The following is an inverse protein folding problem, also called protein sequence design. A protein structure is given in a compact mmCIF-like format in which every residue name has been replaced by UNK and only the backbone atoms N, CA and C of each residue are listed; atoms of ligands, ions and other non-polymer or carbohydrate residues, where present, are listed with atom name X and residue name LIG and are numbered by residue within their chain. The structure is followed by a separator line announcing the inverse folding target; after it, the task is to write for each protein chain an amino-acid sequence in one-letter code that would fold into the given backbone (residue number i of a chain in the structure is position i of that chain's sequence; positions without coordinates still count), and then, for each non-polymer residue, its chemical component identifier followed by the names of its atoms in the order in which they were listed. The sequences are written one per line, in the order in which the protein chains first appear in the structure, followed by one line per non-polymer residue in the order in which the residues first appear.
data_IF_090981442186
#
_entry.id   IF_090981442186
#
_cell.length_a   1.000
_cell.length_b   1.000
_cell.length_c   1.000
_cell.angle_alpha   90.00
_cell.angle_beta   90.00
_cell.angle_gamma   90.00
#
_symmetry.space_group_name_H-M   'P 1'
#
loop_
_entity.id
_entity.type
_entity.pdbx_description
1 polymer ?
#
# COMPACT_ATOMS: atom_id res chain seq x y z
N UNK A 1 24.56 -35.20 25.62
CA UNK A 1 23.97 -34.12 26.50
C UNK A 1 22.62 -34.76 27.05
N UNK A 2 22.28 -33.88 28.12
CA UNK A 2 20.81 -33.86 28.77
C UNK A 2 20.20 -32.82 29.01
N UNK A 3 20.40 -31.67 27.73
CA UNK A 3 19.61 -30.35 27.73
C UNK A 3 18.17 -30.40 27.18
N UNK A 4 17.77 -31.60 26.24
CA UNK A 4 16.58 -32.17 26.23
C UNK A 4 16.51 -31.74 24.30
N UNK A 5 17.51 -31.91 23.85
CA UNK A 5 18.03 -32.10 21.87
C UNK A 5 18.41 -33.12 21.97
N UNK A 6 18.14 -33.89 20.62
CA UNK A 6 18.62 -35.20 20.53
C UNK A 6 19.72 -35.22 19.93
N UNK A 7 21.35 -36.11 20.19
CA UNK A 7 22.41 -35.99 20.22
C UNK A 7 22.47 -36.01 18.27
N UNK A 8 21.06 -36.40 17.84
CA UNK A 8 21.47 -36.53 16.43
C UNK A 8 21.03 -34.55 15.49
N UNK A 9 20.74 -33.90 16.15
CA UNK A 9 20.21 -32.71 15.95
C UNK A 9 21.04 -32.04 17.01
N UNK A 10 21.81 -32.22 17.59
CA UNK A 10 22.60 -31.05 18.74
C UNK A 10 24.17 -30.82 18.18
N UNK A 11 24.33 -29.50 17.66
CA UNK A 11 25.73 -29.65 17.56
C UNK A 11 26.88 -29.90 18.38
N UNK A 12 26.24 -30.06 19.69
CA UNK A 12 27.65 -30.48 20.67
C UNK A 12 26.53 -31.58 22.00
N UNK A 13 27.04 -32.56 20.83
CA UNK A 13 26.14 -33.73 22.00
C UNK A 13 26.92 -34.01 23.07
N UNK A 14 28.08 -33.38 23.63
CA UNK A 14 28.51 -33.91 24.82
C UNK A 14 28.90 -32.52 26.02
N UNK A 15 28.27 -31.56 25.54
CA UNK A 15 28.12 -30.47 26.06
C UNK A 15 26.64 -30.19 26.42
N UNK A 16 26.20 -29.92 28.04
CA UNK A 16 24.38 -29.83 28.44
C UNK A 16 24.40 -28.48 28.04
N UNK A 17 25.13 -27.71 27.91
CA UNK A 17 25.04 -25.97 27.93
C UNK A 17 24.64 -25.57 26.56
N UNK A 18 25.54 -26.32 25.84
CA UNK A 18 25.19 -25.63 24.17
C UNK A 18 24.75 -26.51 23.34
N UNK A 19 23.73 -26.04 22.22
CA UNK A 19 23.20 -26.91 21.33
C UNK A 19 22.79 -26.77 19.94
N UNK A 20 23.57 -25.10 19.74
CA UNK A 20 23.81 -24.74 18.37
C UNK A 20 24.84 -23.58 18.10
N UNK A 21 25.24 -23.62 16.80
CA UNK A 21 26.57 -23.24 16.65
C UNK A 21 26.47 -22.65 15.35
N UNK A 22 25.86 -21.30 15.31
CA UNK A 22 25.35 -20.85 13.99
C UNK A 22 26.17 -20.18 12.84
N UNK A 23 27.46 -19.82 13.19
CA UNK A 23 28.05 -19.64 12.03
C UNK A 23 29.57 -21.17 12.12
N UNK A 24 29.34 -21.82 12.62
CA UNK A 24 29.92 -23.61 12.53
C UNK A 24 31.60 -23.10 12.64
N UNK A 25 31.64 -22.29 13.32
CA UNK A 25 33.21 -21.90 14.69
C UNK A 25 33.92 -22.79 15.04
N UNK A 26 33.02 -23.25 15.68
CA UNK A 26 33.05 -24.59 16.83
C UNK A 26 32.93 -24.07 18.24
N UNK A 27 32.54 -22.46 18.72
CA UNK A 27 31.49 -22.03 19.51
C UNK A 27 30.05 -22.65 19.63
N UNK A 28 29.98 -22.69 20.63
CA UNK A 28 28.38 -22.11 20.52
C UNK A 28 27.58 -21.51 21.28
N UNK A 29 26.37 -21.16 20.19
CA UNK A 29 25.99 -19.88 21.01
C UNK A 29 25.97 -18.73 22.00
N UNK A 30 25.60 -19.81 22.99
CA UNK A 30 25.62 -19.17 24.74
C UNK A 30 26.61 -19.11 25.21
N UNK A 31 28.05 -18.93 24.23
CA UNK A 31 29.62 -18.60 24.34
C UNK A 31 30.32 -18.09 23.71
N UNK A 32 29.90 -18.02 22.57
CA UNK A 32 29.63 -17.23 21.65
C UNK A 32 29.69 -15.84 21.62
N UNK A 33 30.29 -14.84 21.32
CA UNK A 33 30.06 -13.51 21.65
C UNK A 33 29.28 -12.38 20.33
N UNK A 34 29.68 -12.87 19.05
CA UNK A 34 29.15 -12.63 17.51
C UNK A 34 29.02 -14.27 16.90
N UNK A 35 27.34 -14.93 16.95
CA UNK A 35 26.86 -15.70 17.00
C UNK A 35 26.90 -15.88 15.36
N UNK A 36 26.58 -15.18 14.47
CA UNK A 36 26.83 -15.44 12.98
C UNK A 36 28.47 -14.61 12.61
N UNK A 37 28.64 -14.35 13.19
CA UNK A 37 30.68 -14.25 12.62
C UNK A 37 30.73 -12.80 11.72
N UNK A 38 29.10 -11.76 11.35
CA UNK A 38 29.60 -11.16 10.93
C UNK A 38 30.34 -9.79 11.43
N UNK A 39 30.58 -10.30 12.13
CA UNK A 39 31.81 -8.71 12.88
C UNK A 39 31.11 -7.88 13.83
N UNK A 40 29.67 -7.92 14.14
CA UNK A 40 28.72 -7.29 15.21
C UNK A 40 28.90 -8.06 16.45
N UNK A 41 29.22 -7.66 17.99
CA UNK A 41 28.99 -8.51 18.74
C UNK A 41 26.98 -8.31 19.06
N UNK A 42 26.88 -9.61 19.21
CA UNK A 42 25.25 -9.97 19.45
C UNK A 42 24.86 -9.18 20.62
N UNK A 43 25.68 -8.60 21.36
CA UNK A 43 24.54 -7.51 22.09
C UNK A 43 24.66 -6.10 21.57
N UNK A 44 25.01 -5.84 20.35
CA UNK A 44 25.09 -4.76 19.89
C UNK A 44 24.45 -4.95 18.04
N UNK A 45 24.04 -6.08 18.34
CA UNK A 45 23.38 -6.52 16.74
C UNK A 45 21.93 -6.60 16.87
N UNK A 46 21.19 -6.13 15.98
CA UNK A 46 19.52 -6.52 15.59
C UNK A 46 19.46 -7.68 15.22
N UNK A 47 20.38 -8.86 14.34
CA UNK A 47 19.87 -10.13 13.84
C UNK A 47 20.98 -10.96 14.10
N UNK A 48 21.33 -11.47 15.90
CA UNK A 48 22.61 -12.31 16.29
C UNK A 48 23.17 -13.32 15.32
N UNK A 49 21.98 -13.71 14.79
CA UNK A 49 21.70 -15.20 14.22
C UNK A 49 22.22 -14.98 12.50
N UNK A 50 22.27 -13.79 12.08
CA UNK A 50 21.84 -13.65 10.70
C UNK A 50 23.10 -12.69 10.24
N UNK A 51 24.22 -13.64 9.60
CA UNK A 51 24.96 -12.91 8.98
C UNK A 51 25.26 -11.70 7.52
N UNK A 52 23.82 -11.28 7.09
CA UNK A 52 23.43 -10.46 6.57
C UNK A 52 22.81 -9.17 7.18
N UNK A 53 22.33 -9.34 8.38
CA UNK A 53 22.01 -8.02 9.31
C UNK A 53 20.56 -8.07 8.69
N UNK A 54 19.82 -8.43 7.59
CA UNK A 54 18.38 -8.72 7.41
C UNK A 54 17.44 -9.01 7.89
N UNK A 55 16.59 -8.50 8.89
CA UNK A 55 15.81 -8.95 9.85
C UNK A 55 13.83 -9.35 9.15
N UNK A 56 14.15 -8.91 8.19
CA UNK A 56 12.69 -9.29 7.52
C UNK A 56 12.92 -9.65 5.91
N UNK A 57 14.00 -9.88 5.82
CA UNK A 57 13.95 -11.49 4.43
C UNK A 57 14.64 -10.75 3.25
N UNK A 58 14.15 -9.27 2.50
CA UNK A 58 14.10 -8.72 1.49
C UNK A 58 15.31 -8.51 0.72
N UNK A 59 16.23 -8.82 1.63
CA UNK A 59 17.44 -8.74 0.51
C UNK A 59 18.16 -7.67 0.82
N UNK A 60 18.30 -6.44 1.64
CA UNK A 60 18.43 -5.01 1.97
C UNK A 60 19.25 -5.36 3.71
N UNK A 61 20.33 -4.97 3.71
CA UNK A 61 20.89 -5.08 5.66
C UNK A 61 19.91 -4.06 5.85
N UNK A 62 19.46 -4.01 7.31
CA UNK A 62 19.22 -3.27 7.94
C UNK A 62 19.95 -2.08 8.39
N UNK A 63 20.91 -1.56 8.29
CA UNK A 63 21.55 -0.24 8.14
C UNK A 63 21.62 0.36 6.91
N UNK A 64 20.98 -0.33 6.07
CA UNK A 64 20.22 0.29 4.24
C UNK A 64 18.74 0.52 3.90
N UNK A 65 18.68 -0.37 4.92
CA UNK A 65 17.23 -0.32 5.13
C UNK A 65 16.30 0.77 5.68
N UNK A 66 15.18 1.21 5.25
CA UNK A 66 14.46 2.28 6.07
C UNK A 66 13.27 1.89 6.55
N UNK A 67 13.16 0.98 6.47
CA UNK A 67 12.03 -0.67 7.46
C UNK A 67 12.27 -1.76 7.28
N UNK A 68 13.02 -2.31 8.51
CA UNK A 68 13.84 -3.34 8.54
C UNK A 68 12.89 -4.72 9.34
N UNK A 69 12.22 -4.09 9.52
CA UNK A 69 11.09 -5.64 9.62
C UNK A 69 9.84 -5.56 8.95
N UNK A 70 9.99 -4.63 7.79
CA UNK A 70 8.91 -4.40 6.93
C UNK A 70 9.14 -5.11 5.12
N UNK A 71 9.10 -6.23 5.05
CA UNK A 71 9.93 -7.17 3.82
C UNK A 71 9.07 -6.35 2.83
N UNK A 72 8.34 -5.55 2.58
CA UNK A 72 7.87 -4.94 1.20
C UNK A 72 8.22 -3.51 1.10
N UNK A 73 9.10 -3.00 1.81
CA UNK A 73 9.15 -1.45 1.64
C UNK A 73 10.56 -1.54 2.16
N UNK A 74 11.57 -0.89 1.77
CA UNK A 74 13.65 -0.58 1.96
C UNK A 74 13.38 1.39 1.62
N UNK A 75 12.97 2.18 0.87
CA UNK A 75 13.41 3.56 0.97
C UNK A 75 12.43 4.09 1.45
N UNK A 76 12.83 5.31 1.84
CA UNK A 76 12.15 6.32 2.40
C UNK A 76 13.17 7.60 2.38
N UNK A 77 13.17 7.95 0.80
CA UNK A 77 13.88 9.54 -0.02
C UNK A 77 13.88 10.32 0.76
N UNK A 78 12.70 10.93 1.66
CA UNK A 78 12.74 12.26 2.58
C UNK A 78 13.25 12.35 3.95
N UNK A 79 12.87 11.03 4.30
CA UNK A 79 13.01 10.52 5.79
C UNK A 79 11.74 10.95 6.64
N UNK A 80 10.44 10.90 5.99
CA UNK A 80 9.28 11.60 6.36
C UNK A 80 8.67 10.50 7.30
N UNK A 81 8.93 8.85 6.99
CA UNK A 81 8.45 7.76 7.94
C UNK A 81 7.32 7.03 6.64
N UNK A 82 7.27 7.14 5.60
CA UNK A 82 6.64 6.65 4.72
C UNK A 82 7.50 6.37 3.60
N UNK A 83 7.04 4.93 2.99
CA UNK A 83 7.87 4.31 2.00
C UNK A 83 7.94 4.88 1.35
N UNK A 84 8.71 5.07 -0.38
CA UNK A 84 8.61 5.50 -1.57
C UNK A 84 7.78 4.88 -2.52
N UNK A 85 7.71 3.46 -1.74
CA UNK A 85 6.74 2.61 -3.21
C UNK A 85 5.19 3.00 -2.55
N UNK A 86 5.28 3.45 -1.49
CA UNK A 86 3.52 3.51 -0.77
C UNK A 86 3.47 4.88 -1.36
N UNK A 87 4.15 5.66 -1.03
CA UNK A 87 3.77 7.18 -1.67
C UNK A 87 3.20 7.54 -3.00
N UNK A 88 4.33 6.72 -4.07
CA UNK A 88 3.75 6.79 -5.30
C UNK A 88 2.84 6.07 -5.64
N UNK A 89 2.01 4.71 -4.60
CA UNK A 89 1.01 4.51 -5.54
C UNK A 89 -0.15 4.88 -4.99
N UNK A 90 0.13 5.82 -4.14
CA UNK A 90 -1.03 6.90 -3.31
C UNK A 90 -1.00 8.36 -4.23
N UNK A 91 0.14 8.63 -4.82
CA UNK A 91 0.08 10.11 -5.46
C UNK A 91 0.75 11.18 -4.74
N UNK A 92 1.30 10.54 -3.40
CA UNK A 92 2.35 11.38 -3.45
C UNK A 92 3.44 11.30 -3.73
N UNK A 93 4.56 11.99 -2.77
CA UNK A 93 5.68 12.75 -3.87
C UNK A 93 7.03 12.30 -2.70
N UNK A 94 7.10 11.26 -2.96
CA UNK A 94 8.91 10.88 -2.28
C UNK A 94 9.70 11.49 -1.58
N UNK A 95 9.97 12.74 -2.40
CA UNK A 95 10.64 13.82 -2.30
C UNK A 95 10.16 15.40 -1.29
N UNK A 96 9.24 15.18 -0.49
CA UNK A 96 8.36 16.27 0.05
C UNK A 96 7.63 15.71 1.39
N UNK A 97 8.79 15.47 2.58
CA UNK A 97 8.25 15.05 4.01
C UNK A 97 7.03 15.89 4.25
N UNK A 98 6.53 16.83 3.52
CA UNK A 98 5.55 17.43 4.21
C UNK A 98 4.48 16.81 3.92
N UNK A 99 4.36 16.21 2.64
CA UNK A 99 2.82 15.37 2.61
C UNK A 99 2.70 13.95 3.25
N UNK A 100 3.70 14.16 4.47
CA UNK A 100 3.16 13.22 5.62
C UNK A 100 1.91 13.94 6.25
N UNK A 101 2.27 14.93 6.76
CA UNK A 101 1.43 15.61 7.49
C UNK A 101 0.14 16.06 6.39
N UNK A 102 -0.51 15.78 5.58
CA UNK A 102 -1.36 15.71 4.37
C UNK A 102 -2.93 15.48 4.82
N UNK A 103 -3.98 15.59 5.31
CA UNK A 103 -5.12 14.91 4.90
C UNK A 103 -6.10 14.82 3.78
N UNK A 104 -5.89 14.11 2.72
CA UNK A 104 -5.52 14.16 1.41
C UNK A 104 -7.43 14.09 1.03
N UNK A 105 -7.73 12.74 2.22
CA UNK A 105 -9.20 12.55 1.97
C UNK A 105 -10.09 13.07 3.10
N UNK A 106 -9.63 13.77 4.14
CA UNK A 106 -10.16 14.25 5.48
C UNK A 106 -11.09 13.81 6.22
N UNK A 107 -10.57 12.75 6.24
CA UNK A 107 -10.99 11.78 7.67
C UNK A 107 -10.95 11.65 8.93
N UNK A 108 -9.48 12.73 8.53
CA UNK A 108 -9.42 13.01 10.09
C UNK A 108 -7.94 12.66 10.50
N UNK A 109 -7.13 11.61 9.53
CA UNK A 109 -5.80 11.29 9.65
C UNK A 109 -4.78 11.56 8.87
N UNK A 110 -3.63 11.54 8.83
CA UNK A 110 -2.44 12.10 8.20
C UNK A 110 -2.40 10.38 7.33
N UNK A 111 -1.46 11.31 6.12
CA UNK A 111 -1.20 10.20 5.53
C UNK A 111 0.15 9.32 5.69
N UNK A 112 0.85 9.72 7.04
CA UNK A 112 1.39 8.61 7.35
C UNK A 112 0.85 7.74 8.88
N UNK A 113 -0.04 8.68 9.18
CA UNK A 113 -0.67 7.76 10.10
C UNK A 113 -1.80 6.36 9.85
N UNK A 114 -2.24 7.37 8.34
CA UNK A 114 -2.54 5.99 7.53
C UNK A 114 -1.29 4.95 6.78
N UNK A 115 -0.16 5.63 6.55
CA UNK A 115 0.41 4.34 6.25
C UNK A 115 0.70 2.91 7.88
N UNK A 116 0.47 3.83 8.98
CA UNK A 116 0.88 3.45 10.16
C UNK A 116 -0.28 2.56 10.15
N UNK A 117 -1.42 3.02 10.34
CA UNK A 117 -2.52 2.32 10.28
C UNK A 117 -3.27 1.24 9.19
N UNK A 118 -2.64 1.28 8.28
CA UNK A 118 -3.25 0.49 7.13
C UNK A 118 -4.06 1.03 6.62
N UNK A 119 -4.60 2.18 6.36
CA UNK A 119 -5.61 2.98 5.97
C UNK A 119 -5.36 3.38 4.22
N UNK A 120 -5.87 4.39 3.92
CA UNK A 120 -4.90 4.88 2.69
C UNK A 120 -5.53 6.02 2.43
N UNK A 121 -4.49 7.11 2.33
CA UNK A 121 -4.50 8.10 1.90
C UNK A 121 -4.95 9.34 0.84
N UNK A 122 -5.73 8.23 0.28
CA UNK A 122 -6.56 9.14 -0.94
C UNK A 122 -7.87 8.57 -1.07
N UNK A 123 -9.24 8.99 -1.41
CA UNK A 123 -10.29 8.75 -1.23
C UNK A 123 -10.17 7.51 -2.63
N UNK A 124 -10.57 6.49 -2.04
CA UNK A 124 -11.45 5.47 -2.99
C UNK A 124 -12.25 5.34 -3.82
N UNK A 125 -12.51 4.50 -4.68
CA UNK A 125 -13.71 4.86 -5.39
C UNK A 125 -14.83 3.94 -5.19
N UNK A 126 -14.46 3.07 -3.95
CA UNK A 126 -15.31 2.89 -2.58
C UNK A 126 -16.11 3.64 -2.30
N UNK A 127 -17.50 4.43 -2.59
CA UNK A 127 -17.66 5.41 -2.49
C UNK A 127 -18.99 4.97 -1.49
N UNK A 128 -19.72 4.22 -1.67
CA UNK A 128 -20.69 3.68 -0.58
C UNK A 128 -20.00 3.50 1.16
N UNK A 129 -19.14 2.88 0.49
CA UNK A 129 -18.13 2.36 2.29
C UNK A 129 -18.29 0.96 2.08
N UNK A 130 -18.66 0.01 1.89
CA UNK A 130 -19.11 -1.21 1.63
C UNK A 130 -17.89 -2.26 1.47
N UNK A 131 -17.06 -1.78 1.29
CA UNK A 131 -15.91 -2.24 1.01
C UNK A 131 -16.09 -3.06 -0.22
N UNK A 132 -16.26 -3.01 -1.31
CA UNK A 132 -17.15 -3.35 -2.79
C UNK A 132 -16.71 -2.18 -3.80
N UNK A 133 -16.03 -2.90 -4.83
CA UNK A 133 -16.01 -2.16 -6.05
C UNK A 133 -17.25 -2.05 -7.03
N UNK A 134 -18.27 -1.66 -6.74
CA UNK A 134 -19.41 -1.90 -7.72
C UNK A 134 -19.99 -1.10 -8.79
N UNK A 135 -19.53 -1.43 -10.09
CA UNK A 135 -19.95 -0.67 -11.19
C UNK A 135 -21.73 0.56 -10.63
N UNK A 136 -22.66 -0.24 -10.41
CA UNK A 136 -23.88 -0.12 -10.32
C UNK A 136 -24.08 1.04 -8.72
N UNK A 137 -23.20 0.99 -8.07
CA UNK A 137 -23.14 1.44 -7.17
C UNK A 137 -21.71 2.47 -6.99
N UNK A 138 -21.01 2.28 -6.68
CA UNK A 138 -19.63 3.09 -6.67
C UNK A 138 -19.29 3.91 -7.75
N UNK A 139 -19.09 3.44 -9.00
CA UNK A 139 -19.47 3.58 -10.14
C UNK A 139 -20.07 4.68 -10.80
N UNK A 140 -21.52 4.18 -10.68
CA UNK A 140 -22.64 5.37 -11.25
C UNK A 140 -22.82 6.29 -10.34
N UNK A 141 -22.24 6.59 -9.18
CA UNK A 141 -22.41 7.98 -7.84
C UNK A 141 -20.86 8.46 -8.59
N UNK A 142 -19.91 7.99 -9.11
CA UNK A 142 -18.77 9.08 -9.23
C UNK A 142 -19.54 9.38 -10.66
N UNK A 143 -19.79 8.85 -12.01
CA UNK A 143 -20.63 9.31 -13.33
C UNK A 143 -21.22 9.98 -12.87
N UNK A 144 -22.71 10.10 -12.24
CA UNK A 144 -23.77 11.31 -11.90
C UNK A 144 -22.79 12.40 -11.25
N UNK A 145 -22.15 12.42 -10.55
CA UNK A 145 -21.40 13.25 -9.78
C UNK A 145 -20.77 14.41 -10.83
N UNK A 146 -19.79 13.25 -11.86
CA UNK A 146 -19.16 14.21 -12.82
C UNK A 146 -20.15 14.68 -14.09
N UNK A 147 -21.53 14.54 -14.27
CA UNK A 147 -22.33 15.17 -14.51
C UNK A 147 -23.05 15.95 -13.84
N UNK A 148 -22.86 16.32 -13.13
CA UNK A 148 -22.93 17.92 -11.83
C UNK A 148 -24.81 16.78 -11.34
N UNK A 149 -24.76 15.88 -10.58
CA UNK A 149 -26.32 15.62 -10.36
C UNK A 149 -25.60 15.52 -8.97
N UNK A 150 -26.93 16.09 -7.87
CA UNK A 150 -26.41 16.30 -6.32
C UNK A 150 -27.94 16.07 -5.81
N UNK A 151 -27.39 15.83 -4.86
CA UNK A 151 -29.01 15.65 -3.08
C UNK A 151 -29.67 14.41 -3.91
N UNK A 152 -30.96 14.49 -3.61
CA UNK A 152 -31.51 13.10 -4.38
C UNK A 152 -31.26 12.33 -5.52
N UNK A 153 -30.69 13.34 -6.33
CA UNK A 153 -30.63 12.86 -7.98
C UNK A 153 -29.16 11.73 -8.13
N UNK A 154 -28.14 12.12 -7.24
CA UNK A 154 -27.18 11.73 -7.52
C UNK A 154 -27.30 10.06 -6.79
N UNK A 155 -28.00 10.18 -5.52
CA UNK A 155 -28.07 8.58 -4.64
C UNK A 155 -29.63 7.84 -5.27
N UNK A 156 -30.49 8.39 -6.33
CA UNK A 156 -30.93 8.06 -6.07
C UNK A 156 -31.24 6.35 -7.35
N UNK A 157 -31.90 4.95 -6.06
CA UNK A 157 -31.22 3.59 -6.70
C UNK A 157 -30.08 3.27 -6.86
N UNK A 158 -28.97 3.87 -6.25
CA UNK A 158 -27.64 3.56 -6.68
C UNK A 158 -27.08 2.65 -4.98
N UNK A 159 -28.23 3.15 -3.66
CA UNK A 159 -27.47 2.60 -2.57
C UNK A 159 -28.10 1.16 -2.70
N UNK A 160 -26.44 0.29 -2.18
CA UNK A 160 -25.80 -0.72 -1.60
C UNK A 160 -26.84 -1.02 -0.27
N UNK A 161 -27.31 -2.69 -0.26
CA UNK A 161 -28.08 -2.99 1.28
C UNK A 161 -27.46 -2.90 2.30
N UNK A 162 -25.75 -2.37 2.15
CA UNK A 162 -24.86 -2.83 3.10
C UNK A 162 -23.81 -1.82 2.96
N UNK A 163 -24.70 -0.60 1.95
CA UNK A 163 -23.67 0.87 2.21
C UNK A 163 -23.69 1.49 3.40
N UNK A 164 -22.59 2.00 3.83
CA UNK A 164 -22.04 2.74 4.67
C UNK A 164 -22.58 4.19 4.42
N UNK A 165 -22.30 4.60 3.92
CA UNK A 165 -22.49 6.10 3.59
C UNK A 165 -23.82 5.97 2.34
N UNK A 166 -25.01 6.74 2.89
CA UNK A 166 -25.80 6.78 1.79
C UNK A 166 -26.47 8.42 2.04
N UNK A 167 -26.23 9.12 2.26
CA UNK A 167 -26.37 10.25 2.42
C UNK A 167 -25.58 10.99 1.37
N UNK A 168 -26.31 12.08 0.47
CA UNK A 168 -26.00 12.67 -1.04
C UNK A 168 -24.87 13.63 -0.51
N UNK A 169 -24.61 14.13 1.09
CA UNK A 169 -23.44 15.11 1.30
C UNK A 169 -22.10 14.47 1.76
N UNK A 170 -22.41 13.30 2.49
CA UNK A 170 -21.26 12.45 2.71
C UNK A 170 -20.73 11.46 1.50
N UNK A 171 -21.56 11.11 0.41
CA UNK A 171 -21.25 11.08 -0.70
C UNK A 171 -20.60 11.85 -1.20
N UNK A 172 -21.19 13.12 -1.99
CA UNK A 172 -20.46 14.55 -2.70
C UNK A 172 -19.01 14.34 -1.75
N UNK A 173 -19.29 14.74 -0.69
CA UNK A 173 -17.71 14.29 0.19
C UNK A 173 -16.85 13.68 0.00
N UNK A 174 -16.59 12.18 -0.45
CA UNK A 174 -16.05 10.93 -0.49
C UNK A 174 -15.32 11.04 -1.92
N UNK A 175 -16.74 11.58 -2.95
CA UNK A 175 -16.18 11.96 -4.40
C UNK A 175 -15.01 12.57 -4.40
N UNK A 176 -15.06 13.74 -4.23
CA UNK A 176 -14.15 15.20 -3.41
C UNK A 176 -12.96 14.78 -3.53
N UNK A 177 -13.13 13.66 -2.18
CA UNK A 177 -11.45 13.10 -1.91
C UNK A 177 -10.76 12.50 -2.90
N UNK A 178 -11.45 12.06 -3.94
CA UNK A 178 -10.18 11.70 -4.78
C UNK A 178 -9.79 12.51 -5.63
N UNK A 179 -9.61 14.39 -5.85
CA UNK A 179 -9.41 15.53 -6.54
C UNK A 179 -9.18 15.00 -7.96
N UNK A 180 -7.39 15.19 -8.09
CA UNK A 180 -6.72 15.27 -9.14
C UNK A 180 -6.71 13.45 -9.98
N UNK A 181 -6.76 12.56 -8.79
CA UNK A 181 -6.59 11.33 -8.82
C UNK A 181 -8.30 10.46 -9.69
N UNK A 182 -8.84 11.51 -10.02
CA UNK A 182 -10.26 10.86 -10.63
C UNK A 182 -9.86 11.57 -12.64
N UNK A 183 -8.74 11.93 -12.56
CA UNK A 183 -8.25 12.42 -14.33
C UNK A 183 -8.05 11.29 -14.40
N UNK A 184 -8.27 10.11 -14.59
CA UNK A 184 -8.15 9.07 -15.20
C UNK A 184 -7.55 8.65 -16.45
N UNK A 185 -7.61 9.18 -17.59
CA UNK A 185 -6.87 9.73 -18.65
C UNK A 185 -5.39 10.46 -18.55
N UNK A 186 -4.95 11.05 -17.69
CA UNK A 186 -4.02 12.22 -17.58
C UNK A 186 -4.01 13.18 -18.22
N UNK A 187 -5.36 13.92 -18.59
CA UNK A 187 -5.50 14.78 -19.43
C UNK A 187 -5.34 15.96 -19.02
N UNK A 188 -5.99 16.51 -17.63
CA UNK A 188 -5.67 17.42 -16.78
C UNK A 188 -7.11 17.92 -16.29
N UNK A 189 -8.01 17.18 -17.05
CA UNK A 189 -9.36 18.11 -17.17
C UNK A 189 -9.98 16.49 -16.60
N UNK A 190 -10.98 16.61 -15.43
CA UNK A 190 -12.05 15.57 -14.69
C UNK A 190 -12.74 15.74 -15.63
N UNK A 191 -13.65 14.39 -16.39
CA UNK A 191 -15.20 14.73 -17.30
C UNK A 191 -16.06 13.15 -17.08
N UNK A 192 -17.24 13.46 -17.25
CA UNK A 192 -18.27 12.26 -17.28
C UNK A 192 -17.94 11.26 -18.53
N UNK A 193 -17.46 12.06 -19.61
CA UNK A 193 -17.59 10.47 -20.58
C UNK A 193 -16.08 10.39 -21.01
N UNK A 194 -14.93 10.79 -20.53
CA UNK A 194 -13.68 10.27 -20.26
C UNK A 194 -13.80 9.44 -18.80
N UNK A 195 -12.85 9.88 -18.03
CA UNK A 195 -12.52 9.31 -16.87
C UNK A 195 -13.87 8.44 -16.08
N UNK A 196 -14.76 9.28 -15.86
CA UNK A 196 -16.10 8.77 -14.85
C UNK A 196 -16.42 7.51 -16.32
N UNK A 197 -16.70 7.18 -17.42
CA UNK A 197 -16.38 6.16 -18.09
C UNK A 197 -15.57 4.88 -17.92
N UNK A 198 -14.73 5.17 -18.31
CA UNK A 198 -13.54 4.58 -17.62
C UNK A 198 -13.86 3.88 -16.18
N UNK A 199 -13.86 4.44 -15.21
CA UNK A 199 -14.30 3.84 -13.84
C UNK A 199 -15.26 2.92 -14.21
N UNK A 200 -16.31 3.24 -14.55
CA UNK A 200 -17.62 2.72 -14.76
C UNK A 200 -17.51 1.81 -15.94
N UNK A 201 -16.54 1.46 -17.13
CA UNK A 201 -16.11 0.69 -17.68
C UNK A 201 -14.74 -0.69 -16.83
N UNK A 202 -14.39 -0.25 -16.27
CA UNK A 202 -13.24 -1.06 -15.47
C UNK A 202 -13.97 -1.74 -14.10
N UNK A 203 -14.87 -0.65 -13.21
CA UNK A 203 -15.65 -1.56 -12.35
C UNK A 203 -16.70 -3.06 -13.29
N UNK A 204 -16.73 -2.73 -14.63
CA UNK A 204 -17.65 -3.75 -15.35
C UNK A 204 -16.55 -4.80 -15.55
N UNK A 205 -15.44 -4.93 -15.25
CA UNK A 205 -14.18 -5.79 -16.00
C UNK A 205 -13.80 -5.53 -17.22
N UNK A 206 -13.39 -4.76 -17.43
CA UNK A 206 -13.27 -4.12 -19.31
C UNK A 206 -11.71 -3.71 -18.88
N UNK A 207 -10.94 -4.28 -19.81
CA UNK A 207 -9.86 -4.55 -18.91
C UNK A 207 -8.53 -4.20 -20.67
N UNK A 208 -7.38 -3.65 -20.65
CA UNK A 208 -6.84 -3.35 -21.63
C UNK A 208 -7.30 -2.40 -22.94
N UNK A 209 -7.00 -2.61 -24.21
CA UNK A 209 -7.65 -1.88 -25.22
C UNK A 209 -9.63 -1.66 -25.43
N UNK A 210 -10.24 -2.77 -24.72
CA UNK A 210 -11.25 -2.82 -24.78
C UNK A 210 -11.66 -1.48 -23.42
N UNK A 211 -11.15 -1.01 -22.39
CA UNK A 211 -11.71 -0.52 -21.51
C UNK A 211 -11.54 1.18 -22.18
N UNK A 212 -10.47 1.19 -23.03
CA UNK A 212 -9.84 2.67 -23.42
C UNK A 212 -10.62 2.94 -25.08
N UNK A 213 -11.08 1.92 -25.33
CA UNK A 213 -11.69 1.53 -26.89
C UNK A 213 -12.84 2.76 -26.62
N UNK A 214 -12.54 3.92 -27.38
CA UNK A 214 -13.49 5.35 -28.26
C UNK A 214 -14.08 6.25 -26.87
N UNK A 215 -13.03 6.06 -26.01
CA UNK A 215 -13.44 7.01 -24.61
C UNK A 215 -12.31 7.83 -24.31
N UNK A 216 -11.30 7.54 -24.60
CA UNK A 216 -10.05 8.39 -24.09
C UNK A 216 -9.91 9.48 -24.75
N UNK A 217 -9.74 10.87 -24.05
CA UNK A 217 -9.33 12.01 -24.65
C UNK A 217 -8.19 11.85 -25.94
N UNK A 218 -8.23 13.13 -26.73
CA UNK A 218 -7.30 13.03 -28.01
C UNK A 218 -5.78 13.94 -27.54
N UNK A 219 -5.89 13.96 -26.01
CA UNK A 219 -4.91 14.70 -25.27
C UNK A 219 -4.70 14.02 -24.06
N UNK A 220 -5.36 12.72 -24.03
CA UNK A 220 -4.51 11.72 -23.05
C UNK A 220 -2.99 11.34 -23.07
N UNK A 221 -2.91 11.85 -21.66
CA UNK A 221 -1.50 11.59 -21.23
C UNK A 221 -0.88 9.85 -21.09
N UNK A 222 -1.96 9.20 -20.74
CA UNK A 222 -1.48 7.72 -20.00
C UNK A 222 -2.15 6.60 -21.31
N UNK A 223 -1.31 5.60 -21.10
CA UNK A 223 -1.69 4.60 -22.23
C UNK A 223 -2.57 3.70 -21.76
N UNK A 224 -3.35 2.36 -22.30
CA UNK A 224 -4.26 1.61 -20.94
C UNK A 224 -3.59 0.67 -20.51
N UNK A 225 -2.34 1.04 -20.25
CA UNK A 225 -1.62 0.45 -19.17
C UNK A 225 -1.24 0.85 -17.71
N UNK A 226 -1.54 2.23 -18.39
CA UNK A 226 -1.18 3.16 -17.10
C UNK A 226 -2.26 3.95 -16.51
N UNK A 227 -3.64 3.51 -17.57
CA UNK A 227 -5.08 4.00 -17.02
C UNK A 227 -5.51 2.79 -16.08
N UNK A 228 -5.24 1.45 -16.21
CA UNK A 228 -5.71 0.26 -15.64
C UNK A 228 -4.82 0.53 -13.86
N UNK A 229 -3.33 0.37 -14.57
CA UNK A 229 -2.74 0.88 -13.01
C UNK A 229 -2.92 1.96 -12.34
N UNK A 230 -3.71 2.90 -12.73
CA UNK A 230 -3.85 3.92 -12.43
C UNK A 230 -5.64 3.32 -11.32
N UNK A 231 -6.69 2.54 -12.03
CA UNK A 231 -7.73 2.45 -11.39
C UNK A 231 -7.58 1.31 -10.25
N UNK A 232 -6.31 0.77 -10.69
CA UNK A 232 -6.17 -0.59 -9.53
C UNK A 232 -5.65 -0.01 -8.35
N UNK A 233 -4.81 1.17 -8.02
CA UNK A 233 -4.71 2.18 -7.13
C UNK A 233 -5.70 2.66 -6.11
N UNK A 234 -6.66 2.83 -7.16
CA UNK A 234 -7.61 3.57 -6.65
C UNK A 234 -8.59 2.28 -5.76
N UNK A 235 -8.46 1.26 -6.12
CA UNK A 235 -9.21 -0.09 -5.08
C UNK A 235 -7.83 -0.82 -4.56
N UNK A 236 -7.94 0.14 -3.25
CA UNK A 236 -6.87 -0.47 -2.57
C UNK A 236 -7.50 -1.74 -1.32
#
# INVERSE_FOLDING_TARGET
SNDGVLDSDDTFPLDATETVDTDSDGLGNNSDTDDDNDGVVDDEDDAPLDPTNDTDGDGVANQDDAFPQNDLYTLDSDSDGMPDAWELRYGLDPNDPADATSDRDNDGYTALEEFINGTVPSGSIDIDGNERYDALTDGLLILRSMFGLDGSSLVAGTAASDAVYSNPNEIIARINTLGDLADIDGNGDIDALTDGLLILRYLFGLEGEILVAGVVSDDATRTADEIEAHLEMLMP
#
